data_IF_992181040751
#
_entry.id   IF_992181040751
#
_cell.length_a   1.000
_cell.length_b   1.000
_cell.length_c   1.000
_cell.angle_alpha   90.00
_cell.angle_beta   90.00
_cell.angle_gamma   90.00
#
_symmetry.space_group_name_H-M   'P 1'
#
loop_
_entity.id
_entity.type
_entity.pdbx_description
1 polymer ?
#
# COMPACT_ATOMS: atom_id res chain seq x y z
N UNK A 1 34.56 15.07 23.88
CA UNK A 1 34.38 13.03 22.64
C UNK A 1 32.95 13.82 22.11
N UNK A 2 33.62 12.89 20.94
CA UNK A 2 32.46 12.94 20.01
C UNK A 2 31.29 11.68 20.43
N UNK A 3 29.80 12.40 20.07
CA UNK A 3 28.87 11.62 20.28
C UNK A 3 28.95 10.10 19.66
N UNK A 4 28.51 8.66 20.20
CA UNK A 4 28.07 7.15 19.96
C UNK A 4 27.15 7.19 19.85
N UNK A 5 26.59 6.47 18.87
CA UNK A 5 25.33 5.77 19.15
C UNK A 5 25.88 3.96 18.72
N UNK A 6 24.82 3.32 18.99
CA UNK A 6 25.00 2.41 18.24
C UNK A 6 23.39 1.94 17.51
N UNK A 7 23.42 1.04 16.19
CA UNK A 7 21.93 0.92 15.68
C UNK A 7 21.46 -0.48 15.49
N UNK A 8 21.02 -1.45 15.72
CA UNK A 8 19.73 -2.53 16.41
C UNK A 8 20.33 -2.98 14.60
N UNK A 9 19.90 -2.56 13.83
CA UNK A 9 20.05 -2.48 12.49
C UNK A 9 20.00 -1.28 11.52
N UNK A 10 21.25 -1.64 10.17
CA UNK A 10 21.31 -0.95 9.52
C UNK A 10 20.80 -1.13 8.09
N UNK A 11 20.18 -2.07 7.89
CA UNK A 11 18.90 -2.98 6.34
C UNK A 11 17.81 -3.27 7.03
N UNK A 12 16.67 -2.51 6.50
CA UNK A 12 14.99 -2.90 6.84
C UNK A 12 14.58 -3.19 5.55
N UNK A 13 13.97 -4.68 5.24
CA UNK A 13 13.66 -5.04 4.25
C UNK A 13 11.90 -5.09 4.93
N UNK A 14 11.25 -4.58 4.90
CA UNK A 14 9.72 -4.50 4.31
C UNK A 14 8.97 -6.05 3.77
N UNK A 15 9.62 -6.41 2.86
CA UNK A 15 8.86 -7.28 2.07
C UNK A 15 8.38 -6.78 0.95
N UNK A 16 7.08 -7.33 1.05
CA UNK A 16 5.77 -7.20 0.34
C UNK A 16 5.11 -5.72 0.38
N UNK A 17 4.79 -5.17 0.25
CA UNK A 17 3.75 -4.08 0.93
C UNK A 17 2.48 -4.01 -0.45
N UNK A 18 1.47 -3.63 0.08
CA UNK A 18 0.14 -3.17 -0.12
C UNK A 18 -0.82 -1.74 -0.06
N UNK A 19 -0.90 -1.67 -1.21
CA UNK A 19 -2.09 -0.14 -1.44
C UNK A 19 -2.92 -0.22 -0.51
N UNK A 20 -2.94 1.27 0.16
CA UNK A 20 -3.19 1.57 1.98
C UNK A 20 -2.84 0.40 3.12
N UNK A 21 -1.72 -0.37 2.72
CA UNK A 21 -1.70 -1.50 4.06
C UNK A 21 -0.45 -0.82 4.65
N UNK A 22 -0.18 -0.55 5.79
CA UNK A 22 0.78 0.15 6.61
C UNK A 22 1.61 -1.25 7.43
N UNK A 23 3.23 -1.30 6.66
CA UNK A 23 4.11 -2.35 7.58
C UNK A 23 4.95 -1.80 8.15
N UNK A 24 5.02 -1.93 9.46
CA UNK A 24 5.73 -1.39 10.66
C UNK A 24 7.05 -2.19 10.82
N UNK A 25 8.41 -1.45 11.05
CA UNK A 25 9.59 -2.02 11.70
C UNK A 25 10.22 -1.09 12.43
N UNK A 26 11.08 -1.55 13.63
CA UNK A 26 11.63 -0.82 14.35
C UNK A 26 12.99 -0.90 14.60
N UNK A 27 13.59 0.20 14.38
CA UNK A 27 15.33 0.87 15.16
C UNK A 27 15.15 0.73 16.34
N UNK A 28 16.24 0.39 17.21
CA UNK A 28 16.29 0.64 18.28
C UNK A 28 17.90 1.33 18.12
N UNK A 29 18.12 2.75 18.68
CA UNK A 29 19.11 3.69 18.69
C UNK A 29 19.76 3.81 20.26
N UNK A 30 20.98 3.30 20.57
CA UNK A 30 21.19 3.59 21.59
C UNK A 30 22.65 4.43 21.92
N UNK A 31 22.54 5.22 22.97
CA UNK A 31 23.59 6.01 23.12
C UNK A 31 24.86 5.72 23.81
N UNK A 32 25.81 5.12 23.25
CA UNK A 32 27.23 4.51 23.67
C UNK A 32 27.99 5.44 23.87
N UNK A 33 27.67 6.51 24.07
CA UNK A 33 28.90 7.69 24.32
C UNK A 33 28.70 7.98 25.77
N UNK A 34 29.46 9.07 26.24
CA UNK A 34 29.28 9.62 27.48
C UNK A 34 29.12 10.98 27.96
N UNK A 35 28.26 11.24 26.47
CA UNK A 35 27.36 12.33 26.93
C UNK A 35 25.78 12.88 25.93
N UNK A 36 24.85 12.72 26.57
CA UNK A 36 23.58 13.06 25.99
C UNK A 36 24.06 14.01 24.31
N UNK A 37 22.61 13.40 23.44
CA UNK A 37 23.09 14.13 22.13
C UNK A 37 22.04 13.96 21.51
N UNK A 38 21.93 14.31 20.23
CA UNK A 38 20.48 15.00 19.48
C UNK A 38 20.77 13.75 18.05
N UNK A 39 20.23 13.13 18.00
CA UNK A 39 19.80 12.87 16.27
C UNK A 39 18.71 13.28 15.65
N UNK A 40 18.81 13.43 13.76
CA UNK A 40 18.13 13.53 13.18
C UNK A 40 17.96 12.34 11.98
N UNK A 41 16.76 12.69 11.29
CA UNK A 41 16.59 11.55 10.42
C UNK A 41 16.48 12.83 8.74
N UNK A 42 17.40 12.44 7.61
CA UNK A 42 17.18 12.85 6.40
C UNK A 42 17.28 12.09 5.20
N UNK A 43 16.93 12.35 4.52
CA UNK A 43 16.74 11.34 2.73
C UNK A 43 18.56 11.87 2.25
N UNK A 44 19.27 10.79 1.77
CA UNK A 44 20.80 10.93 1.18
C UNK A 44 20.37 10.81 0.00
N UNK A 45 19.32 10.74 -1.26
CA UNK A 45 19.59 11.46 -2.37
C UNK A 45 17.73 11.15 -2.12
N UNK A 46 17.11 12.72 -2.94
CA UNK A 46 15.65 12.45 -3.21
C UNK A 46 15.57 12.42 -4.89
N UNK A 47 15.95 10.58 -5.00
CA UNK A 47 15.30 10.81 -6.81
C UNK A 47 14.25 11.12 -6.59
N UNK A 48 13.79 12.28 -7.61
CA UNK A 48 12.73 12.73 -8.74
C UNK A 48 11.92 11.48 -8.75
N UNK A 49 12.44 10.55 -8.99
CA UNK A 49 11.42 9.52 -10.31
C UNK A 49 10.81 8.42 -8.71
N UNK A 50 11.18 8.48 -7.75
CA UNK A 50 10.22 7.74 -7.15
C UNK A 50 9.45 8.09 -5.85
N UNK A 51 8.47 7.91 -5.24
CA UNK A 51 7.50 8.39 -4.53
C UNK A 51 7.98 8.97 -3.36
N UNK A 52 8.01 10.11 -2.81
CA UNK A 52 8.95 10.81 -1.97
C UNK A 52 8.34 10.58 -0.36
N UNK A 53 7.07 10.03 -0.33
CA UNK A 53 6.25 9.63 0.74
C UNK A 53 5.93 8.47 1.53
N UNK A 54 6.69 7.38 0.88
CA UNK A 54 5.89 6.12 1.16
C UNK A 54 6.69 5.20 2.22
N UNK A 55 7.74 6.29 2.83
CA UNK A 55 7.94 5.65 3.96
C UNK A 55 7.90 7.02 5.47
N UNK A 56 7.68 6.70 6.69
CA UNK A 56 7.32 7.58 7.46
C UNK A 56 8.20 7.08 8.45
N UNK A 57 8.75 7.68 9.43
CA UNK A 57 9.68 7.80 10.13
C UNK A 57 9.52 8.48 11.54
N UNK A 58 9.59 8.15 13.24
CA UNK A 58 8.81 8.71 13.96
C UNK A 58 9.23 7.94 15.59
N UNK A 59 9.76 8.64 16.03
CA UNK A 59 10.26 10.11 16.01
C UNK A 59 11.25 10.72 15.06
N UNK A 60 11.31 11.63 14.17
CA UNK A 60 12.27 12.34 13.01
C UNK A 60 13.31 12.41 13.36
N UNK A 61 13.43 13.33 15.00
CA UNK A 61 14.73 13.50 15.73
C UNK A 61 14.38 13.15 16.84
N UNK A 62 15.30 13.13 17.93
CA UNK A 62 15.08 13.16 19.56
C UNK A 62 16.59 13.37 20.35
N UNK A 63 16.00 13.61 21.33
CA UNK A 63 17.44 13.51 22.37
C UNK A 63 17.91 12.44 22.85
N UNK A 64 18.52 11.93 23.21
CA UNK A 64 19.11 10.54 24.27
C UNK A 64 20.23 10.97 24.93
N UNK A 65 20.13 10.50 26.11
CA UNK A 65 20.98 10.76 27.35
C UNK A 65 21.86 9.73 26.92
N UNK A 66 22.99 9.68 27.67
CA UNK A 66 24.24 8.71 27.44
C UNK A 66 24.16 7.32 28.23
N UNK A 67 23.97 6.54 27.48
CA UNK A 67 23.31 5.14 28.37
C UNK A 67 21.73 4.60 28.15
N UNK A 68 21.13 5.27 27.56
CA UNK A 68 19.90 5.36 27.65
C UNK A 68 19.90 4.58 25.66
N UNK A 69 18.34 4.17 25.49
CA UNK A 69 17.73 3.73 24.49
C UNK A 69 16.53 4.29 23.95
N UNK A 70 16.64 4.46 22.25
CA UNK A 70 15.06 5.03 22.11
C UNK A 70 14.45 3.96 20.64
N UNK A 71 13.54 3.93 20.57
CA UNK A 71 12.96 3.13 19.18
C UNK A 71 12.32 3.99 18.44
N UNK A 72 12.44 4.27 16.96
CA UNK A 72 12.32 4.63 15.95
C UNK A 72 11.48 3.98 15.17
N UNK A 73 10.50 3.93 14.92
CA UNK A 73 8.96 3.57 13.95
C UNK A 73 9.39 4.32 12.83
N UNK A 74 9.58 3.33 11.97
CA UNK A 74 9.75 3.51 10.31
C UNK A 74 8.51 2.62 9.69
N UNK A 75 7.33 3.46 8.83
CA UNK A 75 6.64 2.92 8.50
C UNK A 75 6.18 2.97 7.53
N UNK A 76 6.25 1.79 6.36
CA UNK A 76 5.80 2.07 4.90
C UNK A 76 4.42 1.90 4.75
N UNK A 77 3.90 2.64 4.17
CA UNK A 77 2.70 3.24 3.59
C UNK A 77 2.28 3.75 1.83
N UNK A 78 1.70 3.02 1.16
CA UNK A 78 1.81 3.35 -0.02
C UNK A 78 0.22 4.08 -0.33
N UNK A 79 0.75 5.04 -0.54
CA UNK A 79 -1.11 5.89 -0.57
C UNK A 79 -1.77 6.19 -2.08
N UNK A 80 -2.56 6.46 -2.33
CA UNK A 80 -3.05 6.71 -3.72
C UNK A 80 -1.88 7.63 -4.59
N UNK A 81 -1.68 8.77 -4.25
CA UNK A 81 -0.13 9.21 -5.03
C UNK A 81 0.71 8.84 -5.99
N UNK A 82 1.35 7.65 -4.25
CA UNK A 82 2.70 6.27 -4.82
C UNK A 82 1.73 5.37 -5.64
N UNK A 83 0.87 5.34 -5.66
CA UNK A 83 0.39 3.86 -6.59
C UNK A 83 0.09 4.52 -7.87
N UNK A 84 -0.29 5.67 -8.07
CA UNK A 84 -0.57 6.22 -9.18
C UNK A 84 1.05 6.21 -10.01
N UNK A 85 1.48 6.80 -9.32
CA UNK A 85 2.90 7.29 -9.88
C UNK A 85 3.79 6.15 -10.48
N UNK A 86 3.52 4.91 -9.30
CA UNK A 86 4.11 3.63 -9.37
C UNK A 86 3.64 3.04 -10.74
N UNK A 87 2.41 3.29 -10.76
CA UNK A 87 1.49 2.48 -12.04
C UNK A 87 1.46 2.39 -13.42
N UNK A 88 2.32 3.82 -13.67
CA UNK A 88 2.30 4.23 -14.83
C UNK A 88 2.98 3.30 -15.87
N UNK A 89 2.56 3.43 -17.01
CA UNK A 89 3.30 2.38 -18.19
C UNK A 89 4.78 2.63 -18.02
N UNK A 90 5.81 1.63 -18.50
CA UNK A 90 6.83 1.79 -18.52
C UNK A 90 8.12 2.15 -17.65
N UNK A 91 7.56 2.37 -16.22
CA UNK A 91 8.37 2.03 -15.16
C UNK A 91 8.42 0.83 -14.77
N UNK A 92 8.86 -0.23 -14.58
CA UNK A 92 9.49 -1.78 -14.53
C UNK A 92 9.35 -1.60 -12.72
N UNK A 93 10.18 -0.70 -12.23
CA UNK A 93 10.65 -0.48 -10.84
C UNK A 93 9.11 -0.71 -10.07
N UNK A 94 8.97 -1.86 -9.08
CA UNK A 94 7.93 -1.95 -8.30
C UNK A 94 9.08 -2.09 -6.67
N UNK A 95 10.01 -1.66 -6.82
CA UNK A 95 11.32 -1.64 -5.91
C UNK A 95 11.06 0.08 -5.21
N UNK A 96 10.81 -0.13 -4.12
CA UNK A 96 11.03 1.35 -3.13
C UNK A 96 12.28 1.08 -2.12
N UNK A 97 12.69 1.82 -2.74
CA UNK A 97 14.28 2.12 -1.94
C UNK A 97 14.41 3.29 -1.45
N UNK A 98 15.41 3.62 -0.47
CA UNK A 98 16.02 4.89 -0.03
C UNK A 98 17.22 4.47 1.18
N UNK A 99 17.35 5.62 1.11
CA UNK A 99 19.05 5.28 2.02
C UNK A 99 18.46 6.61 3.20
N UNK A 100 18.73 6.61 4.85
CA UNK A 100 18.45 7.76 5.35
C UNK A 100 19.64 7.73 6.17
N UNK A 101 20.04 9.28 6.00
CA UNK A 101 20.96 9.63 7.08
C UNK A 101 20.63 9.80 8.44
N UNK A 102 21.62 9.17 9.31
CA UNK A 102 21.17 9.90 10.60
C UNK A 102 22.37 10.62 11.30
N UNK A 103 21.98 11.54 11.74
CA UNK A 103 23.03 12.76 11.74
C UNK A 103 23.08 13.23 13.18
N UNK A 104 23.92 12.94 14.01
CA UNK A 104 24.43 13.52 15.31
C UNK A 104 24.79 14.72 15.48
N UNK A 105 24.18 15.79 16.24
CA UNK A 105 24.76 16.78 17.00
C UNK A 105 26.31 16.73 17.16
N UNK A 106 27.13 17.63 16.36
CA UNK A 106 28.64 17.09 16.41
C UNK A 106 28.77 15.96 16.49
N UNK A 107 28.65 14.91 16.06
CA UNK A 107 29.24 13.28 15.66
C UNK A 107 28.94 13.14 14.08
N UNK A 108 28.90 11.85 13.77
CA UNK A 108 29.55 11.22 12.76
C UNK A 108 27.89 10.99 12.32
N UNK A 109 27.88 10.88 10.70
CA UNK A 109 26.39 10.25 10.23
C UNK A 109 26.50 8.61 10.46
N UNK A 110 25.20 8.13 9.87
CA UNK A 110 24.87 6.77 9.92
C UNK A 110 24.14 6.63 9.10
N UNK A 111 24.19 5.52 8.03
CA UNK A 111 23.26 5.66 6.97
C UNK A 111 22.47 4.29 7.27
N UNK A 112 21.31 3.99 6.82
CA UNK A 112 20.49 2.85 6.68
C UNK A 112 19.55 2.67 5.68
N UNK A 113 19.64 2.01 5.24
CA UNK A 113 18.90 1.49 3.81
C UNK A 113 17.61 0.67 4.40
N UNK A 114 16.68 1.70 3.75
CA UNK A 114 15.19 0.78 3.35
C UNK A 114 15.09 0.02 2.66
N UNK A 115 14.36 -0.73 2.41
CA UNK A 115 13.62 -1.65 1.10
C UNK A 115 12.20 -2.31 1.21
N UNK A 116 11.33 -1.58 0.33
CA UNK A 116 10.25 -2.90 -0.03
C UNK A 116 9.81 -2.80 -1.33
N UNK A 117 8.77 -3.80 -1.36
CA UNK A 117 8.19 -4.57 -2.78
C UNK A 117 6.67 -3.98 -2.82
N UNK A 118 6.82 -2.87 -3.62
CA UNK A 118 5.15 -3.19 -3.76
C UNK A 118 4.03 -3.83 -5.01
N UNK A 119 3.26 -4.35 -4.15
CA UNK A 119 2.83 -5.20 -5.13
C UNK A 119 1.48 -4.36 -5.55
N UNK A 120 1.32 -4.49 -7.02
CA UNK A 120 0.06 -3.27 -7.64
C UNK A 120 -1.27 -4.09 -7.39
N UNK A 121 -1.96 -3.21 -7.36
CA UNK A 121 -2.94 -3.23 -6.92
C UNK A 121 -4.50 -2.70 -7.72
N UNK A 122 -4.99 -2.80 -7.89
CA UNK A 122 -6.12 -2.55 -9.02
C UNK A 122 -6.76 -1.05 -8.36
N UNK A 123 -6.78 -0.86 -7.39
CA UNK A 123 -6.60 0.39 -6.43
C UNK A 123 -5.59 1.21 -6.74
N UNK A 124 -5.76 2.56 -6.84
CA UNK A 124 -4.92 3.69 -6.77
C UNK A 124 -4.52 3.67 -8.44
N UNK A 125 -5.01 2.88 -8.91
CA UNK A 125 -4.81 3.21 -11.02
C UNK A 125 -5.63 3.55 -12.07
N UNK A 126 -5.78 4.31 -12.90
CA UNK A 126 -6.75 4.73 -13.45
C UNK A 126 -7.39 3.98 -14.61
N UNK A 127 -8.74 4.08 -14.50
CA UNK A 127 -9.37 3.02 -15.11
C UNK A 127 -9.27 2.83 -16.59
N UNK A 128 -8.25 3.88 -17.19
CA UNK A 128 -7.84 3.88 -18.79
C UNK A 128 -6.71 2.38 -17.96
N UNK A 129 -5.74 2.24 -17.66
CA UNK A 129 -4.90 1.39 -17.42
C UNK A 129 -5.52 -0.25 -16.59
N UNK A 130 -7.12 -0.18 -16.17
CA UNK A 130 -7.34 -1.29 -15.78
C UNK A 130 -8.23 -1.66 -17.04
N UNK A 131 -8.27 -1.03 -18.15
CA UNK A 131 -9.04 -1.72 -18.70
C UNK A 131 -7.98 -1.93 -19.93
N UNK A 132 -7.33 -1.12 -20.32
CA UNK A 132 -6.05 -1.49 -20.75
C UNK A 132 -5.44 -3.11 -20.22
N UNK A 133 -4.99 -3.06 -19.23
CA UNK A 133 -4.41 -4.39 -18.81
C UNK A 133 -5.33 -5.43 -17.97
N UNK A 134 -6.71 -5.12 -18.42
CA UNK A 134 -8.42 -6.34 -17.92
C UNK A 134 -8.04 -7.01 -19.07
N UNK A 135 -8.37 -8.11 -18.68
CA UNK A 135 -8.59 -9.18 -19.32
C UNK A 135 -10.01 -9.01 -19.18
N UNK A 136 -10.71 -9.04 -21.20
CA UNK A 136 -11.95 -8.00 -21.10
C UNK A 136 -13.10 -9.42 -21.34
N UNK A 137 -14.33 -8.74 -21.11
CA UNK A 137 -15.35 -8.94 -20.90
C UNK A 137 -16.34 -10.14 -22.00
N UNK A 138 -17.16 -11.08 -21.78
CA UNK A 138 -17.89 -11.50 -22.63
C UNK A 138 -18.49 -10.66 -23.59
N UNK A 139 -18.36 -10.57 -25.55
CA UNK A 139 -19.12 -9.82 -26.28
C UNK A 139 -20.91 -10.07 -26.55
N UNK A 140 -21.13 -10.92 -25.38
CA UNK A 140 -22.69 -10.99 -25.63
C UNK A 140 -23.25 -10.22 -24.42
N UNK A 141 -24.28 -9.70 -24.89
CA UNK A 141 -25.49 -8.99 -24.77
C UNK A 141 -25.45 -7.68 -23.96
N UNK A 142 -25.62 -6.26 -25.67
CA UNK A 142 -26.41 -5.88 -25.44
C UNK A 142 -27.84 -5.86 -24.52
N UNK A 143 -27.66 -6.27 -23.26
CA UNK A 143 -28.59 -6.03 -22.27
C UNK A 143 -28.42 -5.71 -20.55
N UNK A 144 -28.27 -4.85 -20.84
CA UNK A 144 -28.15 -4.24 -18.92
C UNK A 144 -29.93 -4.81 -18.74
N UNK A 145 -29.37 -6.03 -18.30
CA UNK A 145 -30.04 -6.97 -16.68
C UNK A 145 -30.12 -8.52 -17.20
N UNK A 146 -29.85 -9.30 -16.32
CA UNK A 146 -29.67 -10.91 -16.33
C UNK A 146 -28.57 -11.55 -16.99
N UNK A 147 -27.53 -12.46 -16.31
CA UNK A 147 -27.44 -13.17 -15.37
C UNK A 147 -26.05 -13.60 -14.95
N UNK A 148 -25.77 -14.10 -13.72
CA UNK A 148 -24.68 -14.29 -13.18
C UNK A 148 -23.92 -15.39 -13.86
N UNK A 149 -22.88 -15.08 -14.44
CA UNK A 149 -22.03 -16.52 -14.72
C UNK A 149 -22.35 -17.57 -14.09
N UNK A 150 -22.52 -18.96 -14.69
CA UNK A 150 -22.21 -19.91 -13.83
C UNK A 150 -20.38 -20.42 -13.30
N UNK A 151 -20.63 -21.06 -12.32
CA UNK A 151 -19.75 -20.96 -11.77
C UNK A 151 -18.71 -22.26 -12.29
N UNK A 152 -17.78 -21.87 -13.16
CA UNK A 152 -16.42 -22.65 -13.69
C UNK A 152 -16.47 -22.49 -15.38
N UNK A 153 -16.61 -21.03 -16.28
CA UNK A 153 -16.91 -20.86 -17.19
C UNK A 153 -15.75 -20.46 -16.94
N UNK A 154 -14.45 -20.69 -18.26
CA UNK A 154 -13.76 -19.49 -18.70
C UNK A 154 -13.82 -18.21 -19.05
N UNK A 155 -13.63 -17.20 -18.06
CA UNK A 155 -13.73 -15.62 -18.82
C UNK A 155 -12.83 -15.54 -20.34
N UNK A 156 -13.73 -15.50 -21.55
CA UNK A 156 -13.39 -15.23 -23.07
C UNK A 156 -13.64 -13.81 -23.20
N UNK A 157 -12.77 -13.65 -23.92
CA UNK A 157 -12.17 -12.12 -24.02
C UNK A 157 -13.76 -11.16 -25.30
N UNK A 158 -13.84 -10.24 -24.67
CA UNK A 158 -14.39 -9.07 -25.55
C UNK A 158 -14.46 -7.88 -24.92
N UNK A 159 -14.94 -6.68 -25.57
CA UNK A 159 -15.24 -5.50 -25.62
C UNK A 159 -15.77 -4.44 -24.84
N UNK A 160 -15.53 -4.62 -23.28
CA UNK A 160 -16.07 -3.84 -22.18
C UNK A 160 -15.64 -2.61 -22.17
N UNK A 161 -16.28 -1.80 -21.49
CA UNK A 161 -15.76 -0.34 -21.31
C UNK A 161 -15.49 -0.11 -19.74
N UNK A 162 -15.59 -1.30 -19.38
CA UNK A 162 -15.70 -1.24 -17.47
C UNK A 162 -14.68 -2.39 -17.18
N UNK A 163 -13.38 -2.17 -16.31
CA UNK A 163 -13.21 -2.48 -15.22
C UNK A 163 -13.52 -3.72 -14.80
N UNK A 164 -12.98 -5.13 -15.09
CA UNK A 164 -13.28 -6.20 -14.43
C UNK A 164 -13.34 -6.69 -13.33
N UNK A 165 -12.76 -5.81 -12.70
CA UNK A 165 -12.72 -5.58 -10.95
C UNK A 165 -13.95 -4.72 -10.29
N UNK A 166 -14.50 -3.90 -11.41
CA UNK A 166 -16.11 -3.37 -10.99
C UNK A 166 -16.97 -4.10 -11.43
N UNK A 167 -17.03 -4.80 -12.46
CA UNK A 167 -17.64 -5.10 -12.59
C UNK A 167 -18.29 -6.35 -11.65
N UNK A 168 -16.95 -7.01 -10.56
CA UNK A 168 -16.85 -8.49 -9.72
C UNK A 168 -17.61 -7.88 -8.53
N UNK A 169 -17.19 -6.67 -8.30
CA UNK A 169 -17.32 -5.81 -7.06
C UNK A 169 -18.70 -5.30 -7.34
N UNK A 170 -19.64 -4.75 -7.45
CA UNK A 170 -20.88 -4.55 -8.60
C UNK A 170 -21.78 -5.77 -8.44
N UNK A 171 -21.44 -7.26 -8.95
CA UNK A 171 -21.42 -8.45 -9.17
C UNK A 171 -21.60 -8.94 -7.40
N UNK A 172 -21.17 -8.96 -6.42
CA UNK A 172 -20.58 -9.39 -5.59
C UNK A 172 -21.80 -8.84 -4.69
N UNK A 173 -22.14 -6.94 -4.93
CA UNK A 173 -22.86 -6.20 -3.99
C UNK A 173 -24.60 -6.79 -4.50
N UNK A 174 -24.66 -7.24 -5.60
CA UNK A 174 -25.85 -7.62 -6.34
C UNK A 174 -26.45 -8.93 -5.60
N UNK A 175 -25.44 -10.38 -5.41
CA UNK A 175 -25.77 -11.04 -4.99
C UNK A 175 -26.15 -10.85 -3.10
N UNK A 176 -26.09 -9.96 -3.01
CA UNK A 176 -26.52 -9.30 -0.94
C UNK A 176 -27.85 -8.81 -1.64
N UNK A 177 -28.42 -8.54 -0.52
CA UNK A 177 -29.98 -8.58 -0.51
C UNK A 177 -29.85 -6.70 -0.21
N UNK A 178 -30.36 -5.89 -1.38
CA UNK A 178 -30.32 -4.12 -0.96
C UNK A 178 -31.16 -3.89 -0.21
N UNK A 179 -31.61 -4.42 1.06
CA UNK A 179 -32.26 -4.21 2.44
C UNK A 179 -30.53 -4.23 3.19
N UNK A 180 -30.08 -4.85 2.81
CA UNK A 180 -28.24 -5.54 3.72
C UNK A 180 -27.23 -3.82 3.31
N UNK A 181 -27.51 -3.60 2.69
CA UNK A 181 -26.38 -2.92 1.52
C UNK A 181 -26.70 -1.06 2.18
N UNK A 182 -25.43 -0.48 3.03
CA UNK A 182 -25.59 0.75 3.19
C UNK A 182 -24.54 1.46 2.95
N UNK A 183 -24.74 2.95 2.74
CA UNK A 183 -23.70 3.66 1.94
C UNK A 183 -22.93 4.79 3.52
N UNK A 184 -23.80 4.62 4.20
CA UNK A 184 -23.53 5.57 5.32
C UNK A 184 -22.68 4.72 6.48
N UNK A 185 -22.36 3.07 6.77
CA UNK A 185 -22.11 2.58 7.79
C UNK A 185 -20.17 3.08 7.86
N UNK A 186 -19.34 3.06 9.16
CA UNK A 186 -18.13 3.59 9.16
C UNK A 186 -17.34 2.67 8.35
N UNK A 187 -16.66 2.34 7.23
CA UNK A 187 -15.54 1.32 6.69
C UNK A 187 -14.59 1.59 7.61
N UNK A 188 -14.21 -0.12 7.91
CA UNK A 188 -12.89 -0.16 8.43
C UNK A 188 -11.70 -0.69 7.31
N UNK A 189 -10.72 -0.07 7.62
CA UNK A 189 -9.48 -0.78 7.06
C UNK A 189 -9.22 -2.19 6.90
N UNK A 190 -9.78 -3.11 7.90
CA UNK A 190 -9.79 -4.48 7.30
C UNK A 190 -10.34 -4.95 6.13
N UNK A 191 -11.90 -4.77 6.26
CA UNK A 191 -12.65 -4.61 5.10
C UNK A 191 -12.03 -4.81 4.34
N UNK A 192 -11.46 -2.95 3.32
CA UNK A 192 -10.92 -2.86 2.48
C UNK A 192 -9.82 -3.84 2.16
N UNK A 193 -8.61 -4.31 2.86
CA UNK A 193 -7.72 -5.08 2.58
C UNK A 193 -8.17 -6.21 2.17
N UNK A 194 -9.37 -6.76 2.72
CA UNK A 194 -9.81 -8.03 1.93
C UNK A 194 -10.52 -7.80 0.63
N UNK A 195 -11.57 -7.01 0.47
CA UNK A 195 -11.62 -6.55 -0.59
C UNK A 195 -10.78 -6.40 -1.98
N UNK A 196 -9.96 -5.45 -1.49
CA UNK A 196 -8.59 -5.39 -2.52
C UNK A 196 -8.16 -6.56 -2.62
N UNK A 197 -7.86 -7.10 -1.50
CA UNK A 197 -6.83 -8.66 -2.10
C UNK A 197 -7.53 -9.70 -2.71
N UNK A 198 -9.22 -9.62 -2.67
CA UNK A 198 -9.79 -10.32 -3.56
C UNK A 198 -10.00 -10.11 -5.06
N UNK A 199 -9.90 -8.94 -5.32
CA UNK A 199 -9.76 -8.20 -6.46
C UNK A 199 -8.68 -8.52 -7.10
N UNK A 200 -7.54 -8.02 -6.43
CA UNK A 200 -6.00 -7.81 -6.75
C UNK A 200 -5.54 -9.41 -7.03
N UNK A 201 -6.29 -10.47 -6.73
CA UNK A 201 -5.63 -11.96 -6.67
C UNK A 201 -6.75 -12.48 -7.71
N UNK A 202 -7.69 -11.92 -8.25
CA UNK A 202 -8.95 -12.27 -9.62
C UNK A 202 -9.38 -13.41 -8.42
N UNK A 203 -9.42 -13.72 -7.18
CA UNK A 203 -10.77 -14.61 -6.76
C UNK A 203 -11.88 -13.26 -6.29
N UNK A 204 -12.80 -12.92 -7.03
CA UNK A 204 -14.10 -12.51 -6.69
C UNK A 204 -15.16 -13.40 -5.97
N UNK A 205 -15.03 -14.81 -6.18
CA UNK A 205 -15.91 -15.62 -5.94
C UNK A 205 -16.10 -15.29 -3.92
N UNK A 206 -14.21 -14.93 -2.99
CA UNK A 206 -14.77 -14.71 -2.09
C UNK A 206 -15.24 -13.54 -1.18
N UNK A 207 -16.22 -12.61 -1.89
CA UNK A 207 -16.28 -11.46 -1.90
C UNK A 207 -17.85 -11.91 -1.61
N UNK A 208 -18.70 -12.80 -2.03
CA UNK A 208 -19.68 -13.01 -2.17
C UNK A 208 -19.93 -13.76 -0.55
N UNK A 209 -19.18 -14.99 -0.85
CA UNK A 209 -18.86 -15.72 0.14
C UNK A 209 -18.67 -15.25 1.80
N UNK A 210 -18.05 -14.26 1.75
CA UNK A 210 -17.60 -13.54 3.17
C UNK A 210 -18.92 -12.33 3.15
N UNK A 211 -19.99 -12.19 2.63
CA UNK A 211 -21.37 -11.24 2.70
C UNK A 211 -20.69 -9.46 2.73
N UNK A 212 -19.75 -9.14 1.50
CA UNK A 212 -19.28 -7.85 1.89
C UNK A 212 -20.02 -6.82 2.06
N UNK A 213 -21.18 -6.11 2.77
CA UNK A 213 -22.01 -5.52 3.03
C UNK A 213 -21.68 -3.91 2.12
N UNK A 214 -20.05 -3.81 2.74
CA UNK A 214 -19.96 -2.09 2.82
C UNK A 214 -18.42 -2.05 1.75
N UNK A 215 -19.23 -2.88 0.18
CA UNK A 215 -17.96 -2.73 -0.88
C UNK A 215 -18.90 -1.98 -1.66
N UNK A 216 -19.69 -1.57 -1.42
CA UNK A 216 -20.12 0.11 -1.65
C UNK A 216 -19.10 1.64 -1.35
N UNK A 217 -18.82 1.65 -0.33
CA UNK A 217 -17.96 2.44 0.14
C UNK A 217 -16.47 2.35 -0.49
N UNK A 218 -16.09 0.75 -0.62
CA UNK A 218 -14.94 0.95 -1.77
C UNK A 218 -15.32 1.97 -3.27
N UNK A 219 -16.49 1.31 -3.65
CA UNK A 219 -16.79 2.43 -4.48
C UNK A 219 -16.67 4.17 -4.35
N UNK A 220 -17.09 4.29 -3.26
CA UNK A 220 -17.59 6.02 -3.74
C UNK A 220 -16.11 6.59 -2.84
N UNK A 221 -15.00 5.81 -2.18
CA UNK A 221 -13.79 6.32 -1.92
C UNK A 221 -12.70 6.14 -2.98
N UNK A 222 -12.67 5.39 -3.82
CA UNK A 222 -11.50 4.71 -4.67
C UNK A 222 -12.18 5.14 -6.28
N UNK A 223 -13.26 5.02 -6.65
CA UNK A 223 -14.00 5.10 -7.99
C UNK A 223 -14.75 6.77 -8.31
#
# INVERSE_FOLDING_TARGET
MLPQIELSATEFNFGKVYYRSAVVRTLTIKNTGRSGTRFSFALAQQDESLPKNWLTITPQSSYIEAGADVEINFQVLVSDEEAHKISIPGKSEFALTCILIISLDQGRDYFVVCEAKYQKSCFGCSFIHLIANGHRLPKDEEDLLVVPPKSGDPLQVGDSRVPIQIFWLCWALRSLSMKEITFDETFSESYFHQIRDCLDNGKPQELVERRIKNGCQCFIHHF
#
